data_IF_497850935585
#
_entry.id   IF_497850935585
#
_cell.length_a   1.000
_cell.length_b   1.000
_cell.length_c   1.000
_cell.angle_alpha   90.00
_cell.angle_beta   90.00
_cell.angle_gamma   90.00
#
_symmetry.space_group_name_H-M   'P 1'
#
loop_
_entity.id
_entity.type
_entity.pdbx_description
1 polymer ?
#
# COMPACT_ATOMS: atom_id res chain seq x y z
N UNK A 1 0.61 -9.61 -6.56
CA UNK A 1 2.35 -9.86 -6.02
C UNK A 1 1.80 -9.41 -4.59
N UNK A 2 1.53 -8.44 -3.99
CA UNK A 2 1.74 -8.29 -2.58
C UNK A 2 0.92 -9.60 -1.87
N UNK A 3 0.16 -10.31 -1.66
CA UNK A 3 -0.21 -11.22 -1.10
C UNK A 3 0.19 -12.29 -1.22
N UNK A 4 1.39 -12.65 -2.30
CA UNK A 4 2.49 -13.82 -2.37
C UNK A 4 3.56 -13.34 -1.09
N UNK A 5 4.26 -12.12 -1.75
CA UNK A 5 5.00 -11.40 -1.06
C UNK A 5 4.98 -11.28 0.57
N UNK A 6 3.98 -11.27 1.20
CA UNK A 6 3.87 -11.02 2.25
C UNK A 6 3.28 -12.06 3.04
N UNK A 7 2.89 -13.18 2.53
CA UNK A 7 3.23 -14.66 3.02
C UNK A 7 4.03 -15.45 3.02
N UNK A 8 4.91 -15.36 1.96
CA UNK A 8 6.26 -15.62 2.09
C UNK A 8 7.38 -14.91 3.14
N UNK A 9 6.85 -13.89 3.71
CA UNK A 9 7.40 -13.03 4.74
C UNK A 9 8.41 -12.17 4.48
N UNK A 10 8.49 -11.69 2.94
CA UNK A 10 9.78 -10.69 2.65
C UNK A 10 8.90 -9.48 2.88
N UNK A 11 7.98 -9.10 2.69
CA UNK A 11 8.05 -7.50 3.05
C UNK A 11 7.80 -7.40 4.86
N UNK A 12 6.91 -7.99 5.41
CA UNK A 12 7.11 -7.66 7.01
C UNK A 12 8.79 -7.87 7.36
N UNK A 13 9.35 -8.72 6.81
CA UNK A 13 10.34 -9.53 7.65
C UNK A 13 11.68 -9.17 6.91
N UNK A 14 11.46 -8.47 5.71
CA UNK A 14 12.50 -8.70 5.05
C UNK A 14 13.46 -9.94 4.56
N UNK A 15 13.11 -10.92 5.00
CA UNK A 15 13.31 -12.45 4.27
C UNK A 15 12.27 -13.52 4.43
N UNK A 16 13.16 -14.97 3.65
CA UNK A 16 11.64 -15.34 4.17
C UNK A 16 11.38 -16.62 5.31
N UNK A 17 10.34 -15.90 5.52
CA UNK A 17 9.89 -16.79 6.27
C UNK A 17 8.60 -17.78 6.94
N UNK A 18 8.29 -18.21 7.76
CA UNK A 18 7.42 -19.18 8.28
C UNK A 18 6.11 -17.76 8.38
N UNK A 19 5.08 -18.43 8.24
CA UNK A 19 3.96 -17.53 8.98
C UNK A 19 3.46 -18.60 10.18
N UNK A 20 3.00 -17.59 10.90
CA UNK A 20 2.31 -17.78 12.13
C UNK A 20 0.65 -17.46 12.27
N UNK A 21 0.06 -17.53 13.30
CA UNK A 21 -1.42 -16.45 13.58
C UNK A 21 -0.94 -15.62 13.97
N UNK A 22 -0.27 -15.23 14.16
CA UNK A 22 -0.25 -13.39 14.31
C UNK A 22 1.14 -12.80 13.25
N UNK A 23 1.15 -13.30 12.11
CA UNK A 23 1.90 -12.74 10.93
C UNK A 23 0.52 -12.21 10.38
N UNK A 24 1.37 -11.08 9.92
CA UNK A 24 0.43 -9.62 9.03
C UNK A 24 -0.06 -10.96 7.89
N UNK A 25 -1.09 -10.30 7.09
CA UNK A 25 -1.80 -11.35 5.73
C UNK A 25 -2.74 -10.04 5.26
N UNK A 26 -3.31 -10.40 3.86
CA UNK A 26 -3.92 -9.85 3.63
C UNK A 26 -5.08 -10.85 3.21
N UNK A 27 -6.27 -10.47 3.56
CA UNK A 27 -7.48 -11.47 2.94
C UNK A 27 -8.94 -10.60 2.55
N UNK A 28 -10.03 -11.08 2.80
CA UNK A 28 -11.38 -10.91 1.70
C UNK A 28 -11.45 -9.39 2.92
N UNK A 29 -11.72 -8.78 1.50
CA UNK A 29 -12.77 -7.51 1.94
C UNK A 29 -13.60 -7.69 2.62
N UNK A 30 -13.88 -6.24 3.71
CA UNK A 30 -14.94 -6.57 4.58
C UNK A 30 -16.65 -6.46 4.00
N UNK A 31 -16.54 -6.02 2.62
CA UNK A 31 -18.15 -6.19 1.90
C UNK A 31 -18.38 -7.52 1.05
N UNK A 32 -17.42 -8.27 1.59
CA UNK A 32 -17.40 -9.90 0.94
C UNK A 32 -17.15 -10.50 -0.35
N UNK A 33 -16.98 -9.09 -1.47
CA UNK A 33 -16.75 -8.98 -2.58
C UNK A 33 -15.44 -8.27 -2.99
N UNK A 34 -15.31 -8.56 -4.28
CA UNK A 34 -14.33 -7.83 -5.68
C UNK A 34 -14.72 -5.92 -5.67
N UNK A 35 -13.70 -5.43 -4.95
CA UNK A 35 -14.03 -4.15 -5.35
C UNK A 35 -12.68 -3.82 -6.81
N UNK A 36 -13.61 -2.78 -7.74
CA UNK A 36 -12.87 -1.97 -8.35
C UNK A 36 -13.44 -0.80 -8.43
N UNK A 37 -12.31 0.61 -7.73
CA UNK A 37 -12.77 1.64 -7.68
C UNK A 37 -11.63 2.46 -7.54
N UNK A 38 -11.32 3.81 -7.87
CA UNK A 38 -10.19 4.76 -7.61
C UNK A 38 -10.14 5.27 -6.10
N UNK A 39 -8.46 4.46 -5.68
CA UNK A 39 -8.53 4.48 -4.25
C UNK A 39 -7.72 5.87 -4.18
N UNK A 40 -7.58 6.68 -2.97
CA UNK A 40 -7.14 7.69 -2.88
C UNK A 40 -5.71 7.31 -1.49
N UNK A 41 -4.59 7.05 -1.77
CA UNK A 41 -3.28 7.05 -0.64
C UNK A 41 -2.74 8.08 -0.38
N UNK A 42 -2.69 7.97 0.88
CA UNK A 42 -1.88 8.78 1.34
C UNK A 42 -0.06 8.24 1.65
N UNK A 43 1.07 8.47 1.21
CA UNK A 43 2.76 8.41 0.93
C UNK A 43 2.83 8.71 2.71
N UNK A 44 2.99 7.49 3.98
CA UNK A 44 3.41 7.65 4.84
C UNK A 44 5.12 7.90 5.43
N UNK A 45 5.48 6.92 4.25
CA UNK A 45 6.70 6.79 4.52
C UNK A 45 7.57 6.69 3.28
N UNK A 46 8.80 7.42 2.81
CA UNK A 46 9.42 7.12 1.40
C UNK A 46 10.48 6.96 1.85
N UNK A 47 11.05 5.65 3.13
CA UNK A 47 12.07 5.46 3.43
C UNK A 47 12.70 4.33 1.81
N UNK A 48 11.70 3.78 1.42
CA UNK A 48 11.87 2.93 0.68
C UNK A 48 12.60 3.53 -0.77
N UNK A 49 13.25 3.04 -1.43
CA UNK A 49 14.08 3.34 -2.70
C UNK A 49 12.65 3.59 -3.72
N UNK A 50 11.71 2.81 -4.27
CA UNK A 50 10.71 2.44 -4.44
C UNK A 50 9.91 3.96 -4.01
N UNK A 51 9.74 4.58 -3.07
CA UNK A 51 9.00 5.66 -3.05
C UNK A 51 10.04 7.12 -2.68
N UNK A 52 11.50 6.79 -3.08
CA UNK A 52 12.35 7.91 -3.09
C UNK A 52 11.93 8.99 -3.67
N UNK A 53 10.97 8.79 -4.73
CA UNK A 53 10.50 10.49 -5.69
C UNK A 53 8.99 10.64 -5.30
N UNK A 54 8.23 9.99 -3.98
CA UNK A 54 6.97 10.49 -3.64
C UNK A 54 7.24 11.32 -2.39
N UNK A 55 5.89 12.10 -2.24
CA UNK A 55 6.46 13.40 -1.16
C UNK A 55 5.68 12.36 -0.01
N UNK A 56 6.09 12.56 1.01
CA UNK A 56 5.87 11.93 2.21
C UNK A 56 4.49 13.39 2.78
N UNK A 57 3.55 12.62 2.94
CA UNK A 57 1.89 13.18 3.03
C UNK A 57 1.63 13.19 1.98
N UNK A 58 1.93 13.31 0.72
CA UNK A 58 1.74 13.11 -0.82
C UNK A 58 0.00 12.46 -0.87
N UNK A 59 -0.45 12.77 -1.60
CA UNK A 59 -1.93 11.97 -1.78
C UNK A 59 -2.25 11.85 -3.67
N UNK A 60 -2.31 10.55 -3.76
CA UNK A 60 -2.48 9.89 -4.75
C UNK A 60 -3.35 8.98 -5.45
N UNK A 61 -4.12 9.29 -6.19
CA UNK A 61 -5.28 8.45 -6.68
C UNK A 61 -4.82 7.26 -7.74
N UNK A 62 -4.85 5.70 -7.97
CA UNK A 62 -4.63 4.55 -8.57
C UNK A 62 -6.18 3.88 -8.01
N UNK A 63 -6.29 2.72 -9.36
CA UNK A 63 -7.52 2.09 -9.24
C UNK A 63 -7.39 1.04 -8.29
N UNK A 64 -8.03 0.68 -7.96
CA UNK A 64 -7.85 -0.89 -6.69
C UNK A 64 -9.26 -2.39 -7.58
N UNK A 65 -8.12 -2.90 -7.67
CA UNK A 65 -9.24 -4.11 -8.12
C UNK A 65 -8.71 -5.54 -7.67
N UNK A 66 -9.57 -5.93 -6.81
CA UNK A 66 -8.69 -7.07 -5.48
C UNK A 66 -10.42 -7.27 -4.81
N UNK A 67 -10.43 -9.02 -4.92
CA UNK A 67 -10.99 -9.17 -3.67
C UNK A 67 -10.37 -9.57 -2.15
N UNK A 68 -9.34 -9.78 -2.51
CA UNK A 68 -8.68 -10.14 -0.77
C UNK A 68 -7.18 -9.18 -0.79
N UNK A 69 -7.73 -7.49 -0.58
CA UNK A 69 -7.00 -6.56 -0.26
C UNK A 69 -6.79 -5.74 1.04
N UNK A 70 -7.40 -6.77 2.05
CA UNK A 70 -7.71 -6.39 3.71
C UNK A 70 -6.57 -6.48 4.19
N UNK A 71 -5.60 -5.52 4.26
CA UNK A 71 -4.47 -5.81 5.55
C UNK A 71 -4.74 -6.12 6.93
N UNK A 72 -4.47 -7.01 7.25
CA UNK A 72 -5.12 -7.53 8.99
C UNK A 72 -3.68 -8.09 9.84
N UNK A 73 -3.52 -7.54 10.87
CA UNK A 73 -2.59 -7.42 11.71
C UNK A 73 -3.24 -7.46 12.67
N UNK A 74 -2.00 -7.77 13.87
CA UNK A 74 -2.13 -7.67 15.33
C UNK A 74 -1.51 -5.98 15.64
N UNK A 75 -2.06 -5.57 16.61
CA UNK A 75 -1.62 -4.21 17.25
C UNK A 75 0.26 -3.95 17.42
N UNK A 76 0.64 -5.24 17.62
CA UNK A 76 1.81 -5.17 18.19
C UNK A 76 2.52 -5.04 16.74
N UNK A 77 1.82 -5.53 15.85
CA UNK A 77 2.73 -5.71 14.52
C UNK A 77 2.43 -4.29 13.74
N UNK A 78 1.10 -3.85 13.57
CA UNK A 78 1.26 -2.38 12.99
C UNK A 78 1.80 -1.01 13.93
N UNK A 79 2.09 -1.51 15.65
CA UNK A 79 3.01 -0.84 16.05
C UNK A 79 4.67 -0.92 15.68
N UNK A 80 5.29 -2.24 15.37
CA UNK A 80 6.40 -2.41 14.75
C UNK A 80 6.49 -1.85 13.65
N UNK A 81 5.48 -2.30 13.01
CA UNK A 81 5.72 -1.29 11.10
C UNK A 81 5.88 0.27 11.13
N UNK A 82 5.17 0.90 12.45
CA UNK A 82 5.35 2.04 12.19
C UNK A 82 6.24 2.79 12.79
N UNK A 83 7.13 2.34 14.05
CA UNK A 83 7.98 2.37 14.39
C UNK A 83 9.68 2.83 13.08
N UNK A 84 9.09 1.49 12.80
CA UNK A 84 10.32 0.95 11.43
C UNK A 84 10.11 1.95 10.60
N UNK A 85 8.61 2.61 10.25
CA UNK A 85 8.44 3.43 8.89
C UNK A 85 8.46 2.81 7.78
N UNK A 86 7.70 1.34 7.95
CA UNK A 86 7.70 0.15 6.89
C UNK A 86 6.04 0.76 6.79
N UNK A 87 5.28 1.46 7.24
CA UNK A 87 4.16 1.76 6.90
C UNK A 87 3.86 2.40 6.11
N UNK A 88 4.15 2.42 4.37
CA UNK A 88 4.66 3.19 3.51
C UNK A 88 3.54 3.71 2.73
N UNK A 89 2.26 3.28 2.80
CA UNK A 89 0.70 3.88 2.20
C UNK A 89 -0.19 3.71 3.00
N UNK A 90 -1.37 4.71 3.39
CA UNK A 90 -2.11 4.31 3.82
C UNK A 90 -3.95 4.74 2.80
N UNK A 91 -4.70 4.30 2.99
CA UNK A 91 -5.90 4.65 2.63
C UNK A 91 -6.37 6.23 3.42
N UNK A 92 -6.89 7.16 2.46
CA UNK A 92 -7.36 8.06 3.16
C UNK A 92 -7.94 9.17 2.06
N UNK A 93 -9.23 10.01 2.21
CA UNK A 93 -10.09 10.95 1.67
C UNK A 93 -9.14 11.81 0.39
N UNK A 94 -9.59 12.74 -0.34
CA UNK A 94 -8.49 13.69 -1.25
C UNK A 94 -7.74 14.59 -0.31
N UNK A 95 -8.39 14.65 0.66
CA UNK A 95 -7.68 15.51 1.37
C UNK A 95 -6.37 15.29 2.45
N UNK A 96 -6.30 13.88 2.24
CA UNK A 96 -5.01 13.32 2.66
C UNK A 96 -5.29 12.87 4.21
N UNK A 97 -6.45 13.10 4.54
CA UNK A 97 -6.96 12.51 5.89
C UNK A 97 -6.83 11.19 5.95
N UNK A 98 -6.09 10.18 6.73
CA UNK A 98 -6.23 8.69 7.11
C UNK A 98 -8.05 8.53 7.55
N UNK A 99 -8.56 7.60 6.70
CA UNK A 99 -9.94 7.34 7.08
C UNK A 99 -10.11 6.06 7.56
N UNK A 100 -10.68 5.46 8.09
CA UNK A 100 -11.49 4.19 8.44
C UNK A 100 -12.85 3.97 8.02
N UNK A 101 -13.67 5.03 7.18
CA UNK A 101 -14.74 4.93 6.46
C UNK A 101 -14.68 4.17 5.70
N UNK A 102 -15.38 3.21 4.76
CA UNK A 102 -15.32 2.30 3.82
C UNK A 102 -15.21 2.78 2.73
N UNK A 103 -15.62 4.62 2.52
CA UNK A 103 -15.61 5.00 0.99
C UNK A 103 -14.78 5.41 0.94
N UNK A 104 -13.78 5.30 1.97
CA UNK A 104 -12.01 6.02 1.21
C UNK A 104 -11.31 3.92 1.60
N UNK A 105 -11.36 3.73 2.93
CA UNK A 105 -10.70 2.54 3.65
C UNK A 105 -11.42 1.47 2.75
N UNK A 106 -11.49 1.28 1.41
CA UNK A 106 -12.37 0.18 0.73
C UNK A 106 -12.26 -1.06 0.49
N UNK A 107 -11.73 -1.47 1.76
CA UNK A 107 -11.39 -3.03 2.08
C UNK A 107 -11.24 -3.35 3.64
N UNK A 108 -11.57 -2.19 4.49
CA UNK A 108 -11.37 -2.88 5.37
C UNK A 108 -10.29 -3.03 6.25
N UNK A 109 -9.09 -2.43 5.56
CA UNK A 109 -7.88 -3.26 6.13
C UNK A 109 -7.49 -1.72 7.99
N UNK A 110 -6.94 -2.50 8.52
CA UNK A 110 -6.18 -2.31 9.76
C UNK A 110 -5.40 -0.95 9.52
N UNK A 111 -5.50 -0.09 10.56
CA UNK A 111 -4.93 1.52 10.26
C UNK A 111 -4.99 2.06 9.18
N UNK A 112 -6.19 1.76 8.20
CA UNK A 112 -6.32 1.92 6.80
C UNK A 112 -4.74 1.46 5.92
N UNK A 113 -4.18 0.36 6.52
CA UNK A 113 -2.86 0.32 5.67
C UNK A 113 -3.20 -0.31 4.27
N UNK A 114 -2.42 0.25 3.15
CA UNK A 114 -2.97 0.12 1.78
C UNK A 114 -1.15 -0.63 1.15
N UNK A 115 -0.36 -0.28 1.71
CA UNK A 115 0.69 -0.63 1.59
C UNK A 115 2.34 -0.34 2.61
N UNK A 116 3.22 -2.07 2.63
CA UNK A 116 4.25 -1.66 3.40
C UNK A 116 5.51 -2.30 3.07
N UNK A 117 6.52 -2.06 3.84
CA UNK A 117 8.33 -2.14 2.98
C UNK A 117 8.36 -3.12 3.75
N UNK A 118 9.19 -4.05 3.05
CA UNK A 118 10.73 -4.92 3.81
C UNK A 118 10.98 -3.72 4.93
N UNK A 119 12.05 -4.29 6.17
CA UNK A 119 13.04 -3.59 7.15
C UNK A 119 13.72 -2.73 6.59
N UNK A 120 14.70 -3.21 5.17
CA UNK A 120 15.41 -2.27 4.45
C UNK A 120 14.98 -1.93 3.30
N UNK A 121 13.29 -1.79 3.25
CA UNK A 121 12.63 -1.20 2.21
C UNK A 121 13.31 -1.31 0.87
N UNK A 122 13.87 -2.58 0.58
CA UNK A 122 13.91 -3.36 -0.73
C UNK A 122 12.51 -3.95 -1.49
N UNK A 123 12.15 -4.33 -0.67
CA UNK A 123 10.53 -5.40 -0.98
C UNK A 123 9.30 -3.97 -0.81
N UNK A 124 8.52 -3.71 -1.97
CA UNK A 124 7.21 -3.00 -1.95
C UNK A 124 6.20 -4.00 -2.02
N UNK A 125 5.35 -4.05 -0.77
CA UNK A 125 4.04 -4.50 -0.94
C UNK A 125 3.00 -3.28 -0.92
N UNK A 126 1.85 -3.19 -1.82
CA UNK A 126 1.17 -2.39 -2.40
C UNK A 126 0.07 -3.46 -3.25
N UNK A 127 -1.59 -2.57 -2.71
CA UNK A 127 -2.89 -3.13 -3.04
C UNK A 127 -3.38 -2.54 -4.64
N UNK A 128 -3.20 -0.74 -4.52
CA UNK A 128 -3.47 0.28 -5.41
C UNK A 128 -2.39 0.27 -6.55
N UNK A 129 -3.11 -0.06 -7.39
CA UNK A 129 -2.41 -0.41 -9.19
C UNK A 129 -1.66 1.15 -10.26
N UNK A 130 -0.84 1.45 -9.38
CA UNK A 130 0.11 2.26 -10.14
C UNK A 130 0.47 2.42 -11.43
N UNK A 131 0.85 1.34 -11.91
CA UNK A 131 1.15 0.27 -12.91
C UNK A 131 0.11 0.32 -14.12
N UNK A 132 -1.27 0.75 -13.55
CA UNK A 132 -2.46 0.65 -14.29
C UNK A 132 -2.64 2.75 -14.66
N UNK A 133 -1.67 3.03 -15.34
CA UNK A 133 -1.18 4.22 -15.70
C UNK A 133 -0.79 4.17 -17.35
N UNK A 134 -1.17 5.65 -17.65
CA UNK A 134 -0.66 5.64 -19.59
C UNK A 134 -1.12 7.09 -19.91
N UNK A 135 -0.75 7.37 -21.11
CA UNK A 135 -1.24 8.17 -21.76
C UNK A 135 -3.08 8.34 -22.44
N UNK A 136 -3.56 8.87 -21.87
CA UNK A 136 -5.45 8.61 -22.17
C UNK A 136 -6.32 8.07 -21.35
N UNK A 137 -5.41 7.25 -20.08
CA UNK A 137 -5.56 6.51 -18.89
C UNK A 137 -6.87 7.59 -17.90
N UNK A 138 -7.72 7.42 -17.35
CA UNK A 138 -8.21 8.13 -16.45
C UNK A 138 -8.16 8.91 -16.33
N UNK A 139 -8.27 10.39 -17.71
CA UNK A 139 -8.46 11.75 -17.80
C UNK A 139 -9.24 12.43 -16.69
N UNK A 140 -10.72 11.74 -16.63
CA UNK A 140 -11.79 12.18 -15.88
C UNK A 140 -11.50 12.05 -14.66
N UNK A 141 -10.60 11.52 -14.00
CA UNK A 141 -10.21 11.03 -12.03
C UNK A 141 -9.06 12.28 -11.79
N UNK A 142 -10.02 13.34 -11.18
CA UNK A 142 -8.95 14.40 -10.46
C UNK A 142 -7.95 13.73 -9.52
N UNK A 143 -6.91 14.16 -9.85
CA UNK A 143 -5.99 14.35 -8.17
C UNK A 143 -4.48 13.24 -9.08
N UNK A 144 -3.42 13.46 -8.32
CA UNK A 144 -2.40 12.72 -8.53
C UNK A 144 -1.84 11.48 -8.81
N UNK A 145 -2.07 11.04 -10.30
CA UNK A 145 -1.95 9.68 -10.44
C UNK A 145 -0.57 8.72 -10.57
N UNK A 146 0.78 9.92 -10.55
CA UNK A 146 1.99 9.49 -10.84
C UNK A 146 2.75 9.21 -9.38
N UNK A 147 2.68 8.64 -8.63
CA UNK A 147 3.94 8.21 -7.51
C UNK A 147 5.29 8.28 -8.06
N UNK A 148 5.64 8.14 -9.17
CA UNK A 148 6.79 8.61 -10.14
C UNK A 148 7.99 6.80 -9.25
N UNK A 149 6.93 5.61 -9.13
CA UNK A 149 7.35 4.68 -8.42
C UNK A 149 8.53 3.82 -9.08
N UNK A 150 8.42 3.16 -10.43
CA UNK A 150 9.27 3.33 -11.47
C UNK A 150 10.17 3.87 -12.02
N UNK A 151 10.21 5.45 -12.39
CA UNK A 151 11.53 6.31 -12.20
C UNK A 151 12.37 6.05 -10.94
N UNK A 152 11.64 6.01 -9.65
CA UNK A 152 12.70 6.31 -8.64
C UNK A 152 13.54 4.77 -7.93
N UNK A 153 12.79 3.49 -8.54
CA UNK A 153 13.33 2.28 -8.49
C UNK A 153 14.65 2.20 -9.85
N UNK A 154 14.27 2.82 -10.68
CA UNK A 154 15.23 3.15 -11.90
C UNK A 154 16.56 4.01 -11.51
N UNK A 155 15.99 4.78 -10.86
CA UNK A 155 17.46 5.60 -10.39
C UNK A 155 18.36 4.78 -8.99
N UNK A 156 17.55 3.93 -8.32
CA UNK A 156 18.31 3.55 -7.25
C UNK A 156 19.33 2.40 -7.36
N UNK A 157 19.41 2.26 -8.61
CA UNK A 157 20.27 1.22 -8.89
C UNK A 157 21.81 1.86 -10.06
N UNK A 158 21.43 3.43 -10.37
CA UNK A 158 22.35 4.52 -11.68
C UNK A 158 23.04 4.81 -10.00
#
# INVERSE_FOLDING_TARGET
GFQALIKLGLVPNGAITGQDEQSPTLTYNTIGRHISKMAYTKVCSNKSPWLALAEPGGVYVNPASHGEGRFVATDEWIRKLEANGQIATRYCDPDGNVSMDEEWNINGSYAAIEGITSPDGRVFGKMVHCERSGQYVNLNIEGNQDMRLFEAGVKYFR
#
